data_IF_168919602246
#
_entry.id   IF_168919602246
#
_cell.length_a   1.000
_cell.length_b   1.000
_cell.length_c   1.000
_cell.angle_alpha   90.00
_cell.angle_beta   90.00
_cell.angle_gamma   90.00
#
_symmetry.space_group_name_H-M   'P 1'
#
loop_
_entity.id
_entity.type
_entity.pdbx_description
1 polymer ?
#
# COMPACT_ATOMS: atom_id res chain seq x y z
N UNK A 1 -8.02 -3.61 9.37
CA UNK A 1 -9.42 -3.18 9.48
C UNK A 1 -9.92 -3.31 7.91
N UNK A 2 -10.58 -3.30 6.91
CA UNK A 2 -9.85 -2.25 5.57
C UNK A 2 -10.22 -1.66 5.39
N UNK A 3 -8.90 -0.85 4.77
CA UNK A 3 -8.91 0.55 4.55
C UNK A 3 -10.22 1.22 3.92
N UNK A 4 -10.78 2.16 3.65
CA UNK A 4 -11.81 2.78 2.66
C UNK A 4 -10.93 3.70 2.55
N UNK A 5 -10.97 3.29 1.45
CA UNK A 5 -10.47 4.47 -0.25
C UNK A 5 -10.46 5.93 0.13
N UNK A 6 -11.27 6.39 1.28
CA UNK A 6 -10.81 7.82 1.23
C UNK A 6 -9.57 7.57 2.23
N UNK A 7 -8.62 7.01 2.65
CA UNK A 7 -7.68 7.36 3.78
C UNK A 7 -6.50 7.09 2.77
N UNK A 8 -6.26 5.61 1.78
CA UNK A 8 -4.75 5.61 0.74
C UNK A 8 -4.76 6.88 -0.50
N UNK A 9 -5.98 7.65 -0.91
CA UNK A 9 -5.81 8.67 -1.56
C UNK A 9 -6.42 9.71 -1.93
N UNK A 10 -6.01 10.64 -2.31
CA UNK A 10 -7.16 11.98 -2.87
C UNK A 10 -7.79 11.84 -3.65
N UNK A 11 -9.40 11.11 -3.94
CA UNK A 11 -9.91 11.37 -4.93
C UNK A 11 -10.36 12.41 -5.81
N UNK A 12 -10.34 12.66 -6.95
CA UNK A 12 -10.48 13.93 -8.26
C UNK A 12 -11.69 13.23 -8.50
N UNK A 13 -12.89 14.38 -8.35
CA UNK A 13 -14.08 14.25 -9.38
C UNK A 13 -14.08 15.94 -9.71
N UNK A 14 -15.17 15.28 -11.09
CA UNK A 14 -15.64 16.26 -12.19
C UNK A 14 -14.20 17.20 -12.63
N UNK A 15 -13.12 16.87 -12.54
CA UNK A 15 -12.07 17.54 -13.15
C UNK A 15 -12.40 17.36 -14.68
N UNK A 16 -12.34 18.28 -15.48
CA UNK A 16 -12.65 19.04 -17.04
C UNK A 16 -11.46 18.44 -17.56
N UNK A 17 -10.40 17.76 -18.58
CA UNK A 17 -9.49 17.51 -19.45
C UNK A 17 -10.28 18.31 -20.36
N UNK A 18 -9.62 18.75 -21.24
CA UNK A 18 -9.88 20.05 -22.24
C UNK A 18 -8.55 19.47 -23.41
N UNK A 19 -9.05 18.96 -25.16
CA UNK A 19 -7.74 18.58 -26.05
C UNK A 19 -8.56 19.66 -26.83
N UNK A 20 -7.27 19.71 -27.70
CA UNK A 20 -7.11 20.67 -28.92
C UNK A 20 -6.25 19.97 -29.97
N UNK A 21 -6.18 20.36 -31.13
CA UNK A 21 -4.96 20.04 -31.93
C UNK A 21 -3.50 20.25 -31.33
N UNK A 22 -3.86 21.87 -31.02
CA UNK A 22 -2.07 21.82 -30.43
C UNK A 22 -1.84 21.16 -29.05
N UNK A 23 -2.63 20.49 -28.14
CA UNK A 23 -2.50 20.38 -27.07
C UNK A 23 -3.65 19.10 -27.02
N UNK A 24 -3.05 17.75 -27.54
CA UNK A 24 -3.40 16.30 -27.77
C UNK A 24 -3.06 15.72 -26.49
N UNK A 25 -2.76 15.99 -25.61
CA UNK A 25 -2.44 15.28 -24.07
C UNK A 25 -3.24 16.62 -23.12
N UNK A 26 -3.45 15.85 -21.77
CA UNK A 26 -3.71 16.26 -20.39
C UNK A 26 -3.61 15.07 -19.46
N UNK A 27 -2.99 15.50 -18.69
CA UNK A 27 -2.61 14.78 -17.56
C UNK A 27 -3.51 15.25 -16.08
N UNK A 28 -4.00 14.35 -15.31
CA UNK A 28 -4.35 14.43 -13.75
C UNK A 28 -3.28 13.94 -13.05
N UNK A 29 -3.04 14.39 -11.83
CA UNK A 29 -2.08 13.81 -10.22
C UNK A 29 -2.80 13.74 -9.23
N UNK A 30 -3.12 12.37 -9.01
CA UNK A 30 -3.53 11.75 -7.94
C UNK A 30 -2.35 11.60 -6.68
N UNK A 31 -2.98 12.00 -5.47
CA UNK A 31 -1.39 12.31 -4.50
C UNK A 31 -2.24 10.90 -3.55
N UNK A 32 -1.46 9.63 -3.70
CA UNK A 32 -1.79 8.53 -2.59
C UNK A 32 -1.03 8.88 -0.92
N UNK A 33 -1.89 8.29 0.00
CA UNK A 33 -1.74 8.69 1.13
C UNK A 33 -0.58 8.04 1.67
N UNK A 34 0.60 7.95 2.27
CA UNK A 34 0.92 7.20 2.55
C UNK A 34 1.39 7.10 4.44
N UNK A 35 1.03 5.88 5.18
CA UNK A 35 0.73 5.61 6.04
C UNK A 35 1.84 5.10 7.22
N UNK A 36 1.32 4.31 8.24
CA UNK A 36 2.14 3.43 8.60
C UNK A 36 1.05 2.59 9.70
N UNK A 37 0.00 2.07 8.95
CA UNK A 37 -0.89 0.68 9.04
C UNK A 37 -0.30 -0.03 8.12
N UNK A 38 -0.39 -1.04 8.74
CA UNK A 38 0.02 -2.70 7.78
C UNK A 38 -1.40 -2.82 6.80
N UNK A 39 -1.22 -2.75 5.81
CA UNK A 39 -2.77 -3.12 4.82
C UNK A 39 -2.17 -4.66 3.59
N UNK A 40 -3.50 -4.81 2.80
CA UNK A 40 -3.31 -5.80 1.85
C UNK A 40 -1.92 -5.31 0.71
N UNK A 41 -1.05 -6.18 0.67
CA UNK A 41 -0.20 -5.77 -0.04
C UNK A 41 -0.41 -5.10 -1.64
N UNK A 42 -1.47 -4.80 -1.85
CA UNK A 42 -1.97 -4.70 -3.21
C UNK A 42 -3.33 -4.10 -2.92
N UNK A 43 -3.48 -2.53 -3.00
CA UNK A 43 -5.00 -1.91 -2.97
C UNK A 43 -5.16 -1.54 -4.44
N UNK A 44 -6.07 -1.39 -4.76
CA UNK A 44 -6.93 -0.43 -6.17
C UNK A 44 -8.09 -0.19 -5.66
N UNK A 45 -7.89 1.36 -7.14
CA UNK A 45 -8.87 2.07 -7.29
C UNK A 45 -8.99 2.21 -8.41
N UNK A 46 -9.76 2.59 -9.26
CA UNK A 46 -10.03 3.11 -10.52
C UNK A 46 -10.81 5.00 -10.52
N UNK A 47 -10.08 5.08 -12.02
CA UNK A 47 -10.52 6.32 -12.23
C UNK A 47 -11.57 5.67 -14.01
N UNK A 48 -12.65 6.84 -13.62
CA UNK A 48 -13.32 6.92 -15.67
C UNK A 48 -13.35 7.75 -15.69
N UNK A 49 -13.85 7.86 -17.02
CA UNK A 49 -13.31 9.03 -18.07
C UNK A 49 -15.46 9.07 -18.52
N UNK A 50 -15.90 10.29 -18.26
CA UNK A 50 -17.62 10.10 -18.93
C UNK A 50 -17.35 11.81 -20.01
N UNK A 51 -18.02 11.83 -20.96
CA UNK A 51 -18.39 12.40 -21.79
C UNK A 51 -19.40 13.75 -21.07
N UNK A 52 -19.34 14.32 -21.16
CA UNK A 52 -20.13 16.24 -20.49
C UNK A 52 -21.25 16.33 -21.66
N UNK A 53 -22.64 15.71 -21.25
CA UNK A 53 -23.46 15.68 -21.66
C UNK A 53 -23.98 16.77 -22.83
N UNK A 54 -23.60 18.33 -22.19
CA UNK A 54 -23.90 19.45 -23.34
C UNK A 54 -22.56 18.86 -24.57
N UNK A 55 -22.19 18.53 -24.55
CA UNK A 55 -21.20 18.40 -26.02
C UNK A 55 -22.05 17.28 -27.49
N UNK A 56 -22.36 18.04 -28.07
CA UNK A 56 -23.19 17.85 -29.38
C UNK A 56 -22.05 17.27 -30.13
N UNK A 57 -20.82 16.50 -30.01
CA UNK A 57 -19.25 15.35 -30.47
C UNK A 57 -19.65 14.31 -30.65
N UNK A 58 -19.10 13.56 -31.80
CA UNK A 58 -18.88 12.19 -31.48
C UNK A 58 -17.89 12.03 -31.05
N UNK A 59 -17.52 11.45 -29.91
CA UNK A 59 -16.27 10.82 -29.44
C UNK A 59 -16.51 9.70 -28.79
N UNK A 60 -15.55 8.70 -28.62
CA UNK A 60 -15.13 7.40 -28.40
C UNK A 60 -14.13 7.44 -27.51
N UNK A 61 -14.33 6.59 -26.10
CA UNK A 61 -13.63 6.67 -25.10
C UNK A 61 -13.02 5.36 -25.20
N UNK A 62 -11.96 5.03 -25.07
CA UNK A 62 -11.21 3.40 -25.41
C UNK A 62 -9.84 3.51 -24.50
N UNK A 63 -9.50 2.81 -23.98
CA UNK A 63 -10.09 2.74 -22.69
C UNK A 63 -10.94 3.64 -22.03
N UNK A 64 -12.04 3.53 -21.19
CA UNK A 64 -12.41 5.07 -20.40
C UNK A 64 -12.13 4.44 -18.91
N UNK A 65 -11.92 3.65 -18.79
CA UNK A 65 -11.52 3.51 -17.49
C UNK A 65 -9.84 2.49 -16.94
N UNK A 66 -9.15 3.08 -16.15
CA UNK A 66 -7.68 3.12 -15.82
C UNK A 66 -8.42 2.61 -13.98
N UNK A 67 -7.17 1.38 -13.96
CA UNK A 67 -6.71 1.14 -12.83
C UNK A 67 -5.81 1.10 -12.16
N UNK A 68 -5.64 1.31 -10.91
CA UNK A 68 -4.51 2.65 -10.47
C UNK A 68 -4.41 1.26 -8.94
N UNK A 69 -2.88 0.46 -8.64
CA UNK A 69 -2.78 -0.58 -7.90
C UNK A 69 -2.06 0.21 -6.88
N UNK A 70 -1.89 0.44 -5.43
CA UNK A 70 -1.27 1.09 -4.52
C UNK A 70 -0.38 -0.25 -3.84
N UNK A 71 1.04 -0.67 -3.97
CA UNK A 71 1.62 -1.26 -3.40
C UNK A 71 1.92 -0.98 -1.69
N UNK A 72 1.91 -1.26 -0.82
CA UNK A 72 1.84 -1.39 0.57
C UNK A 72 3.13 -1.76 1.04
N UNK A 73 4.10 -0.71 1.53
CA UNK A 73 5.07 -0.51 1.42
C UNK A 73 6.14 -0.73 3.72
N UNK A 74 4.47 -0.82 4.57
CA UNK A 74 4.77 -0.83 5.96
C UNK A 74 5.19 -2.37 6.38
N UNK A 75 6.17 -2.26 6.76
CA UNK A 75 7.05 -3.36 7.18
C UNK A 75 6.45 -4.04 8.40
N UNK A 76 6.42 -5.46 8.37
CA UNK A 76 6.04 -6.30 9.51
C UNK A 76 7.20 -7.18 9.95
N UNK A 77 7.34 -6.82 11.34
CA UNK A 77 8.94 -7.69 11.93
C UNK A 77 8.09 -8.49 13.05
N UNK A 78 8.83 -9.78 12.38
CA UNK A 78 8.45 -10.70 13.73
C UNK A 78 9.10 -12.31 14.04
N UNK A 79 8.54 -13.15 14.77
CA UNK A 79 9.53 -14.39 15.35
C UNK A 79 8.59 -15.00 13.93
N UNK A 80 10.24 -15.75 13.44
CA UNK A 80 10.30 -16.97 12.85
C UNK A 80 9.47 -18.19 13.49
N UNK A 81 10.02 -18.86 14.76
CA UNK A 81 8.73 -19.66 15.28
C UNK A 81 8.02 -19.00 16.84
N UNK A 82 6.88 -18.82 17.06
CA UNK A 82 6.51 -18.12 17.58
C UNK A 82 7.17 -19.05 19.72
N UNK A 83 7.15 -20.57 19.16
CA UNK A 83 7.47 -21.36 20.47
C UNK A 83 8.65 -21.82 20.10
N UNK A 84 9.55 -22.07 21.00
CA UNK A 84 10.52 -23.01 20.69
C UNK A 84 10.73 -23.77 22.38
N UNK A 85 11.04 -25.35 21.95
CA UNK A 85 11.44 -26.06 23.02
C UNK A 85 12.85 -26.13 23.31
N UNK A 86 13.41 -26.41 24.40
CA UNK A 86 15.01 -27.00 24.61
C UNK A 86 15.08 -27.64 25.50
N UNK A 87 15.90 -28.50 26.07
CA UNK A 87 16.30 -29.31 27.12
C UNK A 87 17.15 -28.50 27.81
N UNK A 88 16.53 -28.46 29.17
CA UNK A 88 17.58 -27.67 30.62
C UNK A 88 19.54 -27.87 30.08
N UNK A 89 20.07 -28.54 29.19
CA UNK A 89 21.72 -28.42 29.22
C UNK A 89 21.32 -27.98 27.98
N UNK A 90 20.32 -27.43 26.42
CA UNK A 90 20.73 -26.86 25.31
C UNK A 90 20.50 -25.57 25.53
N UNK A 91 20.62 -24.51 24.24
CA UNK A 91 20.88 -23.42 23.80
C UNK A 91 19.47 -22.96 22.77
N UNK A 92 18.68 -22.04 23.54
CA UNK A 92 17.79 -21.63 22.78
C UNK A 92 18.09 -20.66 22.03
N UNK A 93 17.68 -20.80 20.30
CA UNK A 93 18.42 -19.59 18.80
C UNK A 93 16.70 -18.95 18.93
N UNK A 94 16.50 -17.72 18.84
CA UNK A 94 15.32 -16.79 18.30
C UNK A 94 15.13 -16.48 16.86
N UNK A 95 14.87 -17.00 15.83
CA UNK A 95 14.78 -16.34 14.79
C UNK A 95 13.99 -14.96 15.24
N UNK A 96 14.49 -14.17 14.05
CA UNK A 96 13.90 -12.83 13.78
C UNK A 96 13.84 -12.36 12.19
N UNK A 97 12.35 -12.09 11.66
CA UNK A 97 12.37 -11.97 10.17
C UNK A 97 11.65 -10.52 10.14
N UNK A 98 11.48 -10.36 8.33
CA UNK A 98 10.45 -9.12 8.11
C UNK A 98 9.87 -10.71 7.53
N UNK A 99 8.05 -10.21 7.97
CA UNK A 99 6.82 -11.20 7.83
C UNK A 99 6.20 -11.08 7.06
N UNK A 100 6.27 -8.89 6.19
CA UNK A 100 5.61 -8.56 5.57
C UNK A 100 6.55 -7.12 5.25
N UNK A 101 5.89 -6.83 3.74
CA UNK A 101 6.30 -5.43 3.71
C UNK A 101 8.28 -5.92 3.00
N UNK A 102 8.77 -4.19 2.97
CA UNK A 102 10.19 -4.20 2.60
C UNK A 102 10.56 -2.87 3.29
N UNK A 103 11.94 -3.13 3.51
CA UNK A 103 12.89 -2.15 4.43
C UNK A 103 13.51 -0.74 2.77
N UNK A 104 12.87 -0.10 3.03
CA UNK A 104 13.19 1.18 1.55
C UNK A 104 15.36 0.43 1.85
N UNK A 105 16.08 0.64 0.52
CA UNK A 105 17.25 0.54 0.52
C UNK A 105 17.75 2.07 1.16
N UNK A 106 18.95 1.51 2.49
CA UNK A 106 19.16 2.24 2.73
C UNK A 106 18.89 3.09 4.59
N UNK A 107 17.54 2.39 4.66
CA UNK A 107 16.77 2.66 6.05
C UNK A 107 17.17 1.03 6.57
N UNK A 108 17.20 1.97 8.14
CA UNK A 108 17.03 0.93 8.90
C UNK A 108 16.06 0.60 10.04
N UNK A 109 15.10 -0.29 10.34
CA UNK A 109 14.10 -0.42 11.12
C UNK A 109 14.81 -1.70 12.53
N UNK A 110 14.61 -0.85 13.82
CA UNK A 110 15.13 -1.20 15.01
C UNK A 110 13.86 -1.58 16.07
N UNK A 111 14.68 -3.13 16.39
CA UNK A 111 13.67 -3.65 17.36
C UNK A 111 14.21 -4.15 18.46
N UNK A 112 13.76 -4.37 19.64
CA UNK A 112 14.43 -4.30 20.95
C UNK A 112 13.55 -5.61 21.04
N UNK A 113 14.78 -6.68 21.66
CA UNK A 113 14.47 -7.84 22.15
C UNK A 113 14.44 -7.70 23.67
N UNK A 114 13.74 -8.11 24.87
CA UNK A 114 13.23 -8.37 25.97
C UNK A 114 13.02 -9.38 26.61
N UNK A 115 13.22 -10.10 27.79
CA UNK A 115 13.29 -11.88 28.38
C UNK A 115 12.01 -11.04 29.41
N UNK A 116 11.08 -12.27 29.65
CA UNK A 116 10.78 -12.03 31.13
C UNK A 116 10.62 -13.31 31.69
N UNK A 117 10.62 -13.34 33.21
CA UNK A 117 10.37 -14.62 33.84
C UNK A 117 8.98 -14.83 33.40
N UNK A 118 8.07 -16.13 33.05
CA UNK A 118 7.14 -16.71 33.35
C UNK A 118 6.67 -17.88 34.31
N UNK A 119 7.66 -18.87 34.03
CA UNK A 119 7.48 -19.98 34.92
C UNK A 119 9.02 -20.72 35.00
N UNK A 120 9.77 -19.94 34.53
CA UNK A 120 11.56 -20.36 34.33
C UNK A 120 11.57 -20.10 35.84
N UNK A 121 13.03 -20.98 36.22
CA UNK A 121 13.31 -20.20 37.39
C UNK A 121 14.90 -20.79 37.71
#
# INVERSE_FOLDING_TARGET
>A
TFSTASDDYIGVSNRLLTFSSSQPTDSVTITINDDTEVEDALERFTASLTIDSGLNLVVTLLPNTATVTIDDNDVVIGFVDPTTTVTESGEATLFVTIMDGTIPSGEQYIVTLTTADDTAN
#
